data_IF_717997914570
#
_entry.id   IF_717997914570
#
_cell.length_a   1.000
_cell.length_b   1.000
_cell.length_c   1.000
_cell.angle_alpha   90.00
_cell.angle_beta   90.00
_cell.angle_gamma   90.00
#
_symmetry.space_group_name_H-M   'P 1'
#
loop_
_entity.id
_entity.type
_entity.pdbx_description
1 polymer ?
#
# COMPACT_ATOMS: atom_id res chain seq x y z
N UNK A 1 3.02 -76.30 29.06
CA UNK A 1 3.08 -76.04 27.90
C UNK A 1 3.68 -75.06 27.79
N UNK A 2 5.39 -75.25 27.42
CA UNK A 2 6.12 -75.92 26.72
C UNK A 2 6.26 -75.94 25.07
N UNK A 3 6.59 -75.39 24.41
CA UNK A 3 7.06 -74.98 23.08
C UNK A 3 7.08 -76.27 22.13
N UNK A 4 6.99 -75.78 20.66
CA UNK A 4 8.23 -76.29 19.76
C UNK A 4 8.49 -74.62 19.16
N UNK A 5 10.01 -74.46 18.94
CA UNK A 5 11.28 -75.13 18.15
C UNK A 5 10.67 -75.29 16.80
N UNK A 6 10.98 -74.84 15.86
CA UNK A 6 12.67 -74.80 15.23
C UNK A 6 12.90 -73.36 14.19
N UNK A 7 14.34 -72.90 13.98
CA UNK A 7 15.74 -73.39 14.44
C UNK A 7 16.36 -71.31 13.71
N UNK A 8 16.94 -71.65 12.53
CA UNK A 8 18.42 -70.69 12.72
C UNK A 8 18.87 -70.82 11.26
N UNK A 9 19.24 -69.98 10.51
CA UNK A 9 20.76 -69.75 10.80
C UNK A 9 21.41 -68.45 10.61
N UNK A 10 22.29 -68.01 10.80
CA UNK A 10 22.83 -66.32 10.83
C UNK A 10 23.82 -66.27 8.95
N UNK A 11 23.27 -64.80 8.93
CA UNK A 11 24.96 -64.17 8.33
C UNK A 11 25.01 -63.37 7.77
N UNK A 12 25.87 -62.21 7.82
CA UNK A 12 26.28 -60.88 7.07
C UNK A 12 26.22 -59.49 7.64
N UNK A 13 27.30 -58.45 7.42
CA UNK A 13 26.94 -57.23 8.42
C UNK A 13 26.60 -56.38 6.89
N UNK A 14 26.47 -55.44 7.84
CA UNK A 14 25.95 -53.92 6.77
C UNK A 14 25.16 -52.77 7.73
N UNK A 15 26.35 -51.98 8.32
CA UNK A 15 26.21 -50.76 8.78
C UNK A 15 25.41 -49.51 8.01
N UNK A 16 23.92 -49.53 7.34
CA UNK A 16 23.40 -48.39 6.94
C UNK A 16 22.05 -47.79 7.87
N UNK A 17 22.96 -46.85 8.30
CA UNK A 17 21.82 -45.94 8.98
C UNK A 17 21.23 -45.26 7.90
N UNK A 18 19.63 -45.20 8.04
CA UNK A 18 18.57 -44.41 7.22
C UNK A 18 18.49 -43.31 7.61
N UNK A 19 19.24 -42.67 6.51
CA UNK A 19 20.09 -40.87 5.90
C UNK A 19 18.17 -40.45 6.26
N UNK A 20 17.89 -40.45 7.40
CA UNK A 20 16.33 -39.16 7.03
C UNK A 20 17.24 -37.69 6.24
N UNK A 21 16.98 -37.89 5.10
CA UNK A 21 16.84 -36.73 4.39
C UNK A 21 15.93 -35.48 5.04
N UNK A 22 16.78 -34.87 5.97
CA UNK A 22 16.00 -33.82 6.62
C UNK A 22 15.97 -32.36 5.27
N UNK A 23 14.29 -32.75 4.10
CA UNK A 23 14.55 -31.71 3.31
C UNK A 23 14.20 -30.69 4.17
N UNK A 24 15.01 -29.59 4.76
CA UNK A 24 14.54 -28.43 5.51
C UNK A 24 13.56 -28.14 4.12
N UNK A 25 12.19 -27.65 4.97
CA UNK A 25 11.32 -27.06 3.90
C UNK A 25 11.34 -25.60 4.05
N UNK A 26 12.14 -25.13 3.14
CA UNK A 26 13.12 -23.89 2.58
C UNK A 26 12.02 -23.37 2.64
N UNK A 27 11.07 -22.57 3.39
CA UNK A 27 10.39 -21.41 3.17
C UNK A 27 9.93 -20.79 1.72
N UNK A 28 9.32 -21.66 0.97
CA UNK A 28 9.45 -21.06 -0.21
C UNK A 28 8.90 -19.02 0.04
N UNK A 29 10.01 -18.61 0.15
CA UNK A 29 9.49 -16.86 -0.15
C UNK A 29 8.11 -16.84 -0.79
N UNK A 30 7.22 -16.81 -0.98
CA UNK A 30 6.30 -16.43 -2.26
C UNK A 30 6.99 -14.91 -3.15
N UNK A 31 7.30 -15.33 -4.08
CA UNK A 31 7.61 -14.76 -5.29
C UNK A 31 7.43 -13.44 -4.39
N UNK A 32 8.21 -12.67 -4.43
CA UNK A 32 8.67 -11.30 -3.99
C UNK A 32 8.10 -10.59 -5.13
N UNK A 33 6.96 -10.37 -5.75
CA UNK A 33 6.82 -9.80 -7.02
C UNK A 33 6.86 -8.48 -7.19
N UNK A 34 8.35 -8.00 -8.13
CA UNK A 34 9.25 -7.15 -7.87
C UNK A 34 8.86 -5.42 -7.85
N UNK A 35 8.38 -5.64 -5.75
CA UNK A 35 8.05 -4.67 -5.12
C UNK A 35 8.85 -4.14 -4.19
N UNK A 36 9.79 -3.57 -3.17
CA UNK A 36 9.95 -3.42 -1.88
C UNK A 36 8.72 -2.79 -1.64
N UNK A 37 9.16 -2.55 -0.06
CA UNK A 37 7.70 -2.28 0.81
C UNK A 37 7.50 -0.59 -0.05
N UNK A 38 6.18 -0.56 -0.07
CA UNK A 38 5.83 0.53 -0.88
C UNK A 38 5.92 2.06 0.15
N UNK A 39 6.95 2.47 -0.50
CA UNK A 39 7.13 3.29 0.52
C UNK A 39 6.48 4.64 0.44
N UNK A 40 6.66 5.84 1.39
CA UNK A 40 5.98 7.01 0.84
C UNK A 40 6.56 7.77 0.03
N UNK A 41 6.37 8.23 -1.15
CA UNK A 41 7.37 9.24 -2.17
C UNK A 41 7.01 10.42 -1.65
N UNK A 42 7.98 11.41 -1.74
CA UNK A 42 7.13 13.12 -1.95
C UNK A 42 6.52 12.70 -3.60
N UNK A 43 5.39 14.21 -3.18
CA UNK A 43 4.61 14.35 -4.45
C UNK A 43 3.23 13.65 -4.74
N UNK A 44 2.99 12.41 -3.69
CA UNK A 44 1.88 11.69 -3.45
C UNK A 44 0.97 12.00 -2.77
N UNK A 45 -0.54 12.20 -3.52
CA UNK A 45 -1.35 12.67 -2.73
C UNK A 45 -2.22 11.47 -2.15
N UNK A 46 -3.61 11.72 -1.08
CA UNK A 46 -3.95 10.74 -0.85
C UNK A 46 -4.49 10.76 0.86
N UNK A 47 -5.02 9.52 1.42
CA UNK A 47 -5.39 9.57 2.59
C UNK A 47 -4.73 8.99 3.91
N UNK A 48 -4.94 9.33 4.91
CA UNK A 48 -4.12 9.09 6.50
C UNK A 48 -4.75 8.42 7.14
N UNK A 49 -4.63 7.35 7.58
CA UNK A 49 -5.95 6.83 8.32
C UNK A 49 -5.20 6.49 9.38
N UNK A 50 -5.58 6.52 10.55
CA UNK A 50 -5.10 5.98 12.06
C UNK A 50 -5.83 5.01 12.58
N UNK A 51 -5.23 3.85 12.93
CA UNK A 51 -6.01 2.70 13.09
C UNK A 51 -5.27 1.97 14.68
N UNK A 52 -6.22 1.29 14.95
CA UNK A 52 -5.85 0.42 16.43
C UNK A 52 -5.52 -0.86 16.26
N UNK A 53 -4.14 -1.29 16.36
CA UNK A 53 -3.13 -2.34 16.04
C UNK A 53 -2.92 -3.65 15.29
N UNK A 54 -4.43 -3.12 14.43
CA UNK A 54 -5.14 -4.60 13.39
C UNK A 54 -4.49 -4.11 12.07
N UNK A 55 -3.51 -3.27 11.93
CA UNK A 55 -2.90 -2.52 10.48
C UNK A 55 -3.55 -3.49 9.11
N UNK A 56 -3.46 -4.66 8.71
CA UNK A 56 -4.02 -4.94 7.71
C UNK A 56 -5.58 -5.41 7.73
N UNK A 57 -6.18 -5.28 8.60
CA UNK A 57 -7.84 -5.05 8.49
C UNK A 57 -8.34 -3.49 8.37
N UNK A 58 -7.62 -2.56 8.58
CA UNK A 58 -7.85 -1.58 8.38
C UNK A 58 -7.28 -1.11 7.24
N UNK A 59 -6.64 -1.81 6.63
CA UNK A 59 -6.11 -1.35 5.38
C UNK A 59 -7.87 -2.35 4.29
N UNK A 60 -7.60 -3.13 4.89
CA UNK A 60 -8.96 -4.01 4.05
C UNK A 60 -10.34 -3.43 4.43
N UNK A 61 -10.71 -2.59 5.29
CA UNK A 61 -12.01 -1.71 6.07
C UNK A 61 -11.90 -0.50 5.03
N UNK A 62 -10.53 0.19 4.90
CA UNK A 62 -10.30 1.47 4.29
C UNK A 62 -10.47 0.81 2.62
N UNK A 63 -9.98 0.05 1.93
CA UNK A 63 -10.44 -0.53 0.46
C UNK A 63 -11.89 -0.58 0.15
N UNK A 64 -12.45 -1.39 1.08
CA UNK A 64 -13.90 -1.46 0.97
C UNK A 64 -14.60 0.48 0.89
N UNK A 65 -14.25 0.61 2.52
CA UNK A 65 -14.90 1.94 2.22
C UNK A 65 -14.60 3.13 1.02
N UNK A 66 -13.40 3.20 0.40
CA UNK A 66 -13.17 4.16 -0.51
C UNK A 66 -13.33 4.02 -2.04
N UNK A 67 -13.61 2.16 -2.10
CA UNK A 67 -14.20 2.03 -3.22
C UNK A 67 -15.59 2.21 -3.21
N UNK A 68 -16.34 2.05 -2.16
CA UNK A 68 -17.72 2.42 -2.22
C UNK A 68 -17.96 3.83 -2.33
N UNK A 69 -17.47 4.99 -1.59
CA UNK A 69 -17.62 6.42 -1.89
C UNK A 69 -16.86 6.83 -3.12
N UNK A 70 -15.63 5.74 -3.48
CA UNK A 70 -15.49 6.22 -4.60
C UNK A 70 -15.90 6.08 -6.48
N UNK A 71 -16.82 4.96 -6.10
CA UNK A 71 -17.75 4.26 -7.19
C UNK A 71 -18.90 5.79 -7.07
N UNK A 72 -19.37 5.96 -6.01
CA UNK A 72 -20.66 6.90 -6.17
C UNK A 72 -20.22 8.08 -6.64
N UNK A 73 -18.86 8.73 -6.12
CA UNK A 73 -18.53 9.96 -6.66
C UNK A 73 -17.67 10.11 -8.12
N UNK A 74 -17.02 9.24 -8.75
CA UNK A 74 -16.46 9.45 -9.47
C UNK A 74 -16.50 8.42 -10.68
N UNK A 75 -17.39 7.01 -10.47
CA UNK A 75 -17.88 5.85 -10.93
C UNK A 75 -17.14 4.48 -10.74
N UNK A 76 -17.47 3.51 -11.32
CA UNK A 76 -16.76 2.13 -11.13
C UNK A 76 -15.23 2.74 -11.80
N UNK A 77 -14.34 1.68 -11.19
CA UNK A 77 -12.84 1.76 -12.03
C UNK A 77 -12.86 1.11 -12.99
N UNK A 78 -13.05 1.39 -14.13
CA UNK A 78 -12.69 0.99 -15.47
C UNK A 78 -11.41 0.50 -16.13
N UNK A 79 -10.85 -0.46 -15.10
CA UNK A 79 -9.64 -1.57 -15.84
C UNK A 79 -9.70 -1.17 -17.16
N UNK A 80 -8.28 -0.67 -17.83
CA UNK A 80 -8.46 -0.93 -19.34
C UNK A 80 -7.97 -2.01 -19.78
N UNK A 81 -9.11 -2.97 -19.69
CA UNK A 81 -8.95 -4.15 -20.76
C UNK A 81 -9.00 -3.44 -22.02
N UNK A 82 -7.96 -3.35 -22.81
CA UNK A 82 -7.43 -3.02 -23.97
C UNK A 82 -7.08 -4.33 -25.37
N UNK A 83 -8.14 -4.93 -25.22
CA UNK A 83 -8.21 -5.66 -26.19
C UNK A 83 -7.27 -5.36 -27.77
N UNK A 84 -6.24 -5.97 -28.01
CA UNK A 84 -5.54 -6.27 -28.80
C UNK A 84 -4.72 -7.63 -28.52
N UNK A 85 -5.44 -8.82 -28.92
CA UNK A 85 -5.03 -9.87 -29.96
C UNK A 85 -3.87 -9.43 -31.41
N UNK A 86 -2.75 -9.62 -31.75
CA UNK A 86 -3.15 -10.85 -32.77
C UNK A 86 -2.74 -12.04 -33.00
N UNK A 87 -3.72 -12.40 -34.09
CA UNK A 87 -3.90 -13.96 -34.36
C UNK A 87 -2.38 -14.38 -35.28
N UNK A 88 -2.29 -15.80 -34.70
CA UNK A 88 -1.77 -16.67 -35.87
C UNK A 88 -0.03 -16.03 -35.52
N UNK A 89 0.63 -17.17 -34.94
CA UNK A 89 0.83 -18.55 -35.57
C UNK A 89 1.85 -19.41 -35.00
N UNK A 90 0.78 -20.56 -35.72
CA UNK A 90 2.02 -21.96 -34.86
C UNK A 90 2.75 -22.26 -35.37
N UNK A 91 3.83 -22.58 -34.97
CA UNK A 91 5.14 -23.54 -34.71
C UNK A 91 5.72 -23.78 -33.70
N UNK A 92 6.00 -24.57 -32.56
CA UNK A 92 6.63 -25.54 -31.91
C UNK A 92 8.37 -24.58 -31.29
N UNK A 93 8.17 -23.72 -30.15
CA UNK A 93 8.76 -23.19 -29.54
C UNK A 93 8.13 -22.74 -28.06
N UNK A 94 7.18 -24.01 -27.72
CA UNK A 94 6.24 -23.74 -26.42
C UNK A 94 6.66 -23.32 -24.96
N UNK A 95 8.03 -23.66 -24.75
CA UNK A 95 8.49 -22.97 -23.87
C UNK A 95 9.24 -21.17 -23.49
N UNK A 96 9.90 -20.98 -24.77
CA UNK A 96 10.04 -19.98 -24.92
C UNK A 96 8.72 -18.63 -25.17
N UNK A 97 8.00 -18.88 -26.05
CA UNK A 97 6.94 -17.86 -26.26
C UNK A 97 6.03 -18.25 -24.74
N UNK A 98 5.98 -19.17 -24.08
CA UNK A 98 4.70 -19.23 -23.18
C UNK A 98 5.53 -18.42 -21.69
N UNK A 99 6.70 -18.77 -21.85
CA UNK A 99 7.76 -17.63 -20.72
C UNK A 99 7.64 -16.33 -20.73
N UNK A 100 7.60 -16.08 -22.12
CA UNK A 100 7.45 -14.39 -22.77
C UNK A 100 5.92 -14.31 -22.05
N UNK A 101 4.70 -15.17 -22.82
CA UNK A 101 3.48 -14.75 -22.65
C UNK A 101 3.33 -14.16 -21.12
N UNK A 102 3.84 -15.34 -20.16
CA UNK A 102 3.60 -15.56 -18.82
C UNK A 102 4.69 -13.91 -17.88
N UNK A 103 6.04 -13.47 -18.79
CA UNK A 103 6.09 -12.01 -18.27
C UNK A 103 5.48 -11.00 -18.33
N UNK A 104 5.23 -11.46 -19.91
CA UNK A 104 4.00 -9.81 -20.11
C UNK A 104 3.01 -10.12 -19.46
N UNK A 105 2.45 -11.04 -18.83
CA UNK A 105 1.42 -11.02 -17.83
C UNK A 105 1.51 -10.67 -16.92
N UNK A 106 2.30 -10.96 -15.97
CA UNK A 106 3.15 -9.93 -14.65
C UNK A 106 3.66 -8.49 -14.78
N UNK A 107 3.83 -8.33 -15.84
CA UNK A 107 4.61 -6.72 -16.04
C UNK A 107 2.82 -6.38 -16.12
N UNK A 108 1.96 -6.93 -17.01
CA UNK A 108 0.26 -5.82 -16.89
C UNK A 108 0.09 -5.69 -15.59
N UNK A 109 -0.19 -7.06 -15.14
CA UNK A 109 -0.74 -7.51 -13.35
C UNK A 109 -0.19 -6.51 -12.50
N UNK A 110 0.75 -6.33 -12.90
CA UNK A 110 2.09 -5.43 -12.00
C UNK A 110 1.76 -3.78 -12.26
N UNK A 111 1.45 -3.48 -13.28
CA UNK A 111 1.24 -2.14 -14.01
C UNK A 111 -0.38 -2.01 -13.73
N UNK A 112 -1.09 -3.02 -13.75
CA UNK A 112 -2.67 -2.66 -13.31
C UNK A 112 -2.31 -2.48 -12.19
N UNK A 113 -2.17 -3.46 -11.02
CA UNK A 113 -1.46 -3.03 -9.10
C UNK A 113 -1.19 -1.86 -9.25
N UNK A 114 -0.49 -0.65 -10.27
CA UNK A 114 0.05 0.32 -9.91
C UNK A 114 -0.52 1.16 -10.53
N UNK A 115 -1.71 1.25 -11.59
CA UNK A 115 -2.64 2.08 -11.75
C UNK A 115 -4.17 2.00 -10.72
N UNK A 116 -4.16 1.51 -9.83
CA UNK A 116 -5.19 1.14 -9.15
C UNK A 116 -5.36 2.63 -8.27
N UNK A 117 -6.74 3.08 -8.46
CA UNK A 117 -7.43 4.47 -7.84
C UNK A 117 -6.69 4.36 -6.55
N UNK A 118 -6.73 3.37 -5.48
CA UNK A 118 -6.38 3.25 -4.06
C UNK A 118 -5.31 2.47 -4.19
N UNK A 119 -3.97 2.60 -3.37
CA UNK A 119 -2.85 1.90 -3.08
C UNK A 119 -2.49 2.24 -1.51
N UNK A 120 -2.36 1.20 -1.00
CA UNK A 120 -1.92 1.42 0.79
C UNK A 120 -0.16 1.10 0.13
N UNK A 121 0.27 2.45 0.82
CA UNK A 121 1.78 2.53 1.31
C UNK A 121 2.05 2.79 2.71
N UNK A 122 3.19 1.98 2.74
CA UNK A 122 3.62 1.99 3.87
C UNK A 122 4.72 3.66 4.74
N UNK A 123 3.56 4.09 5.31
CA UNK A 123 3.95 5.59 6.07
C UNK A 123 5.00 5.20 7.28
N UNK A 124 5.76 4.46 7.43
CA UNK A 124 7.36 4.02 8.33
C UNK A 124 6.77 4.61 9.99
N UNK A 125 5.02 4.56 10.25
CA UNK A 125 4.64 4.74 11.48
C UNK A 125 3.66 3.86 11.60
N UNK A 126 3.92 3.24 12.80
CA UNK A 126 2.96 2.09 14.27
C UNK A 126 1.59 2.30 14.02
N UNK A 127 0.78 1.88 13.14
CA UNK A 127 -0.92 2.03 13.53
C UNK A 127 -0.93 3.07 12.71
N UNK A 128 -0.62 3.64 11.79
CA UNK A 128 -0.47 4.65 10.03
C UNK A 128 -0.55 4.18 8.85
N UNK A 129 -1.57 4.46 8.25
CA UNK A 129 -1.61 3.65 6.80
C UNK A 129 -1.71 5.21 6.14
N UNK A 130 -1.17 5.03 5.29
CA UNK A 130 -1.13 6.14 4.25
C UNK A 130 -1.82 5.12 2.49
N UNK A 131 -2.93 5.92 2.13
CA UNK A 131 -3.47 5.12 0.97
C UNK A 131 -3.40 6.50 0.03
N UNK A 132 -2.81 6.37 -1.12
CA UNK A 132 -2.40 7.01 -2.30
C UNK A 132 -3.71 7.13 -3.20
N UNK A 133 -4.06 8.15 -3.31
CA UNK A 133 -4.80 8.32 -4.95
C UNK A 133 -4.89 8.55 -6.02
N UNK A 134 -5.24 8.09 -7.07
CA UNK A 134 -4.89 8.60 -8.37
C UNK A 134 -5.94 9.36 -9.37
N UNK A 135 -6.20 10.10 -9.95
CA UNK A 135 -7.19 10.56 -10.45
C UNK A 135 -8.48 11.33 -9.40
N UNK A 136 -8.03 11.13 -8.25
CA UNK A 136 -9.36 11.53 -7.40
C UNK A 136 -8.64 12.21 -5.86
N UNK A 137 -9.29 13.51 -5.90
CA UNK A 137 -9.37 14.79 -4.81
C UNK A 137 -9.51 14.16 -3.76
N UNK A 138 -8.15 14.01 -2.35
CA UNK A 138 -9.09 12.91 -1.41
C UNK A 138 -9.76 13.23 -0.40
N UNK A 139 -9.58 15.68 -0.44
CA UNK A 139 -10.55 16.18 0.62
C UNK A 139 -12.11 16.06 0.34
N UNK A 140 -12.51 16.39 -1.11
CA UNK A 140 -13.47 15.54 -1.60
C UNK A 140 -14.48 14.62 -0.87
N UNK A 141 -13.17 13.72 -1.37
CA UNK A 141 -14.21 12.42 -0.49
C UNK A 141 -13.89 11.72 0.16
N UNK A 142 -12.85 12.33 1.42
CA UNK A 142 -13.07 12.36 2.32
C UNK A 142 -14.11 13.28 2.95
N UNK A 143 -14.73 14.54 2.91
CA UNK A 143 -15.36 15.76 3.23
C UNK A 143 -16.89 14.73 2.92
N UNK A 144 -17.25 14.38 1.73
CA UNK A 144 -18.18 13.43 1.48
C UNK A 144 -18.22 12.40 2.59
N UNK A 145 -17.41 11.36 2.98
CA UNK A 145 -17.58 10.48 3.62
C UNK A 145 -17.87 11.12 5.44
N UNK A 146 -17.47 11.83 5.67
CA UNK A 146 -17.63 12.49 6.87
C UNK A 146 -19.34 13.24 6.95
N UNK A 147 -19.67 13.73 5.80
CA UNK A 147 -20.82 14.22 6.00
C UNK A 147 -21.84 13.37 6.01
N UNK A 148 -21.48 12.30 4.95
CA UNK A 148 -22.19 11.15 4.93
C UNK A 148 -22.42 10.60 6.78
N UNK A 149 -21.33 9.99 6.54
CA UNK A 149 -21.45 9.89 8.56
C UNK A 149 -22.04 10.72 9.38
N UNK A 150 -22.20 11.89 9.47
CA UNK A 150 -22.72 12.66 10.31
C UNK A 150 -24.21 12.66 9.65
N UNK A 151 -24.78 12.44 8.82
CA UNK A 151 -26.49 12.57 7.83
C UNK A 151 -26.68 11.12 8.50
N UNK A 152 -26.11 10.33 8.23
CA UNK A 152 -26.76 9.00 8.69
C UNK A 152 -26.24 7.98 9.91
N UNK A 153 -25.33 9.03 10.37
CA UNK A 153 -25.15 8.15 12.17
C UNK A 153 -24.92 6.92 12.19
N UNK A 154 -24.44 6.55 11.01
CA UNK A 154 -23.97 5.28 10.87
C UNK A 154 -21.87 5.16 10.83
N UNK A 155 -22.10 4.17 11.36
CA UNK A 155 -20.44 3.88 11.53
C UNK A 155 -19.90 2.67 10.26
N UNK A 156 -19.74 2.77 9.49
CA UNK A 156 -19.24 1.35 8.37
C UNK A 156 -18.28 1.03 8.93
N UNK A 157 -16.98 1.72 9.44
CA UNK A 157 -15.89 0.86 9.67
C UNK A 157 -15.65 0.89 11.27
N UNK A 158 -14.23 -0.17 11.88
CA UNK A 158 -14.64 -0.67 13.23
C UNK A 158 -12.74 -0.54 13.59
N UNK A 159 -12.06 -0.52 12.79
CA UNK A 159 -10.70 -0.74 12.71
C UNK A 159 -9.93 0.99 12.56
N UNK A 160 -11.39 1.79 11.93
CA UNK A 160 -10.29 3.33 11.29
C UNK A 160 -11.09 4.28 12.24
N UNK A 161 -9.42 5.16 12.67
CA UNK A 161 -10.37 5.76 14.17
C UNK A 161 -10.44 7.53 13.47
N UNK A 162 -9.57 7.83 12.70
CA UNK A 162 -9.27 8.88 11.99
C UNK A 162 -9.07 8.73 10.55
N UNK A 163 -9.50 9.57 9.80
CA UNK A 163 -9.12 10.18 7.96
C UNK A 163 -8.88 11.49 8.03
N UNK A 164 -7.39 11.68 7.54
CA UNK A 164 -7.02 13.17 7.37
C UNK A 164 -6.69 13.38 5.92
N UNK A 165 -7.11 13.69 4.74
CA UNK A 165 -6.66 13.83 3.60
C UNK A 165 -5.66 14.81 3.10
N UNK A 166 -4.60 14.58 2.47
CA UNK A 166 -3.15 14.62 2.35
C UNK A 166 -3.23 15.22 0.82
N UNK A 167 -3.18 16.45 0.61
CA UNK A 167 -3.00 17.27 -0.79
C UNK A 167 -1.41 16.99 -1.52
N UNK A 168 -0.59 16.40 -0.78
CA UNK A 168 0.38 15.85 -1.00
C UNK A 168 1.51 15.59 0.09
N UNK A 169 2.75 15.01 -0.37
CA UNK A 169 3.67 14.56 0.60
C UNK A 169 4.96 14.91 0.11
N UNK A 170 5.79 15.12 1.40
CA UNK A 170 6.92 16.03 1.12
C UNK A 170 8.25 15.24 2.18
N UNK A 171 9.69 15.02 1.61
CA UNK A 171 10.55 14.81 2.74
C UNK A 171 10.99 15.36 3.85
N UNK A 172 10.84 14.92 4.73
CA UNK A 172 10.93 15.98 6.41
C UNK A 172 12.06 16.66 6.52
N UNK A 173 12.53 17.37 5.22
CA UNK A 173 13.70 18.19 5.21
C UNK A 173 12.80 19.80 5.47
N UNK A 174 13.54 21.12 6.17
CA UNK A 174 13.06 22.47 6.16
C UNK A 174 12.57 23.08 4.70
N UNK A 175 14.01 22.55 3.85
CA UNK A 175 13.80 23.07 2.20
C UNK A 175 12.75 22.53 1.44
N UNK A 176 12.56 21.17 1.07
CA UNK A 176 11.61 20.56 0.81
C UNK A 176 10.22 20.81 0.91
N UNK A 177 9.48 21.11 2.38
CA UNK A 177 8.90 21.67 3.12
C UNK A 177 8.33 22.98 2.79
N UNK A 178 9.15 23.93 2.45
CA UNK A 178 8.89 25.20 2.60
C UNK A 178 8.55 25.73 0.78
N UNK A 179 9.06 24.98 -0.51
CA UNK A 179 8.91 24.60 -1.60
C UNK A 179 7.89 23.98 -1.61
N UNK A 180 7.47 22.65 -1.41
CA UNK A 180 6.19 22.55 -1.52
C UNK A 180 4.86 23.26 -0.93
N UNK A 181 5.43 24.24 0.52
CA UNK A 181 4.27 24.41 1.01
C UNK A 181 4.21 26.64 0.29
N UNK A 182 5.34 26.56 -0.45
CA UNK A 182 5.08 27.95 -1.16
C UNK A 182 4.39 27.62 -2.41
N UNK A 183 4.02 26.04 -3.35
CA UNK A 183 3.41 25.71 -4.22
C UNK A 183 2.03 25.75 -3.95
N UNK A 184 1.92 25.01 -2.89
CA UNK A 184 0.57 24.47 -2.72
C UNK A 184 -0.73 26.10 -1.78
N UNK A 185 0.28 26.83 -0.91
CA UNK A 185 -0.43 27.80 -0.25
C UNK A 185 -0.94 29.11 -1.23
N UNK A 186 0.35 29.14 -2.63
CA UNK A 186 0.16 30.11 -3.73
C UNK A 186 -1.31 30.40 -3.93
N UNK A 187 -2.14 29.62 -4.56
CA UNK A 187 -3.87 29.89 -4.65
C UNK A 187 -4.33 30.02 -3.84
N UNK A 188 -4.32 29.99 -2.22
CA UNK A 188 -5.22 30.22 -1.18
C UNK A 188 -4.77 31.64 -0.79
N UNK A 189 -3.44 32.29 -0.83
CA UNK A 189 -3.26 33.32 0.01
C UNK A 189 -2.17 34.13 -0.64
N UNK A 190 -2.32 34.21 -2.48
CA UNK A 190 -1.85 35.29 -3.41
C UNK A 190 -3.64 35.95 -3.33
N UNK A 191 -3.08 37.65 -3.96
CA UNK A 191 -4.53 38.28 -3.88
C UNK A 191 -5.09 38.20 -4.95
N UNK A 192 -6.22 38.44 -4.90
CA UNK A 192 -7.06 39.25 -3.68
C UNK A 192 -7.47 38.42 -2.19
N UNK A 193 -7.18 37.01 -2.10
CA UNK A 193 -7.55 35.92 -1.17
C UNK A 193 -6.81 36.37 0.30
N UNK A 194 -7.25 36.82 1.19
CA UNK A 194 -6.60 37.04 2.48
C UNK A 194 -7.38 36.67 3.18
N UNK A 195 -6.69 35.09 3.68
CA UNK A 195 -7.18 34.27 4.83
C UNK A 195 -6.31 34.14 5.91
N UNK A 196 -7.42 34.04 7.21
CA UNK A 196 -6.41 33.45 8.28
C UNK A 196 -6.07 32.36 8.19
N UNK A 197 -4.98 32.07 8.79
CA UNK A 197 -4.46 30.77 8.97
C UNK A 197 -3.85 30.12 10.10
N UNK A 198 -4.07 29.07 10.54
CA UNK A 198 -3.49 28.06 11.67
C UNK A 198 -2.44 27.51 11.50
N UNK A 199 -1.67 26.99 11.59
CA UNK A 199 -0.08 25.74 11.57
C UNK A 199 -0.53 25.08 12.69
N UNK A 200 -0.54 24.04 12.48
CA UNK A 200 -0.92 22.49 13.48
C UNK A 200 0.11 21.80 13.04
N UNK A 201 1.19 21.92 14.25
CA UNK A 201 2.50 20.79 13.89
C UNK A 201 1.49 19.79 14.51
N UNK A 202 2.23 18.31 14.00
CA UNK A 202 2.31 17.44 14.64
C UNK A 202 3.28 16.06 13.98
N UNK A 203 4.93 15.66 14.65
CA UNK A 203 5.84 14.88 14.16
C UNK A 203 5.22 13.54 15.22
N UNK A 204 5.84 12.50 14.25
CA UNK A 204 5.72 11.35 14.74
C UNK A 204 7.16 10.72 14.07
N UNK A 205 7.64 9.88 14.97
CA UNK A 205 9.36 8.77 14.38
C UNK A 205 10.31 10.30 14.24
N UNK A 206 10.24 11.29 14.09
CA UNK A 206 11.02 12.40 13.93
C UNK A 206 11.58 13.25 15.10
N UNK A 207 12.56 13.09 15.53
CA UNK A 207 13.16 14.17 16.57
C UNK A 207 14.64 15.28 15.99
N UNK A 208 14.51 15.05 14.57
CA UNK A 208 15.40 16.17 13.71
C UNK A 208 14.64 17.79 13.53
N UNK A 209 13.27 17.44 13.28
CA UNK A 209 12.72 18.65 13.01
C UNK A 209 12.13 19.75 13.98
N UNK A 210 12.44 20.82 14.38
CA UNK A 210 12.48 21.58 15.53
C UNK A 210 10.59 22.24 15.27
N UNK A 211 9.88 22.06 15.99
CA UNK A 211 8.89 22.73 15.60
C UNK A 211 8.52 24.27 15.50
N UNK A 212 9.01 25.00 16.32
CA UNK A 212 9.03 26.40 16.29
C UNK A 212 9.81 27.08 14.55
N UNK A 213 10.71 26.36 14.46
CA UNK A 213 11.38 26.57 13.23
C UNK A 213 10.37 26.19 11.86
N UNK A 214 10.04 25.19 12.09
CA UNK A 214 9.01 24.68 10.71
C UNK A 214 7.65 25.84 10.80
N UNK A 215 7.03 25.89 12.00
CA UNK A 215 5.91 27.08 12.04
C UNK A 215 6.35 28.31 11.52
N UNK A 216 7.99 29.01 11.88
CA UNK A 216 8.10 30.21 11.20
C UNK A 216 8.38 30.16 9.99
N UNK A 217 9.20 28.98 9.24
CA UNK A 217 9.39 29.54 7.89
C UNK A 217 8.03 29.10 7.33
N UNK A 218 7.25 28.20 7.34
CA UNK A 218 5.55 28.26 6.72
C UNK A 218 4.98 29.38 7.06
N UNK A 219 5.04 29.96 8.65
CA UNK A 219 3.97 31.29 8.53
C UNK A 219 4.76 32.44 7.31
N UNK A 220 6.05 32.39 7.69
CA UNK A 220 6.87 33.65 6.76
C UNK A 220 6.15 33.49 4.92
N UNK A 221 6.03 32.12 4.72
CA UNK A 221 6.03 31.60 3.27
C UNK A 221 4.19 31.94 2.84
N UNK A 222 3.72 32.06 4.07
CA UNK A 222 1.71 32.43 4.01
C UNK A 222 1.75 34.28 3.96
N UNK A 223 2.94 34.74 3.97
CA UNK A 223 2.99 36.25 4.14
C UNK A 223 2.88 37.39 3.17
#
# INVERSE_FOLDING_TARGET
MASPVQQHPQSGGGKRKGKAQYLQAKRVRRCEGGGGPRQLEPGLKGILITCNMNERKCVEEAYILLNEYGDDLYGPEKFIDKDQQPSGSECGDDDLEAALKKEVGDIKASTEMRLRRFQSMESGANNVVFIRTLGIEPEKLVHHILQDMYKTKKKKTRAILRMLPISGTCKAFLEDMKKYAETFLEPWFKAPNKGTFQIVYKARNNSHVNREEVIKELAATCS
#
